data_IF_059855792301
#
_entry.id   IF_059855792301
#
_cell.length_a   1.000
_cell.length_b   1.000
_cell.length_c   1.000
_cell.angle_alpha   90.00
_cell.angle_beta   90.00
_cell.angle_gamma   90.00
#
_symmetry.space_group_name_H-M   'P 1'
#
loop_
_entity.id
_entity.type
_entity.pdbx_description
1 polymer ?
#
# COMPACT_ATOMS: atom_id res chain seq x y z
N UNK A 1 12.23 29.22 14.66
CA UNK A 1 10.51 28.95 14.10
C UNK A 1 9.41 29.23 14.45
N UNK A 2 9.39 30.50 15.44
CA UNK A 2 8.47 30.98 16.70
C UNK A 2 7.21 31.02 16.69
N UNK A 3 7.01 31.25 15.22
CA UNK A 3 5.42 32.13 14.53
C UNK A 3 4.89 31.04 13.97
N UNK A 4 5.35 29.89 14.15
CA UNK A 4 4.42 29.21 13.24
C UNK A 4 3.40 28.58 14.38
N UNK A 5 1.98 28.60 13.51
CA UNK A 5 0.92 28.79 14.49
C UNK A 5 0.27 27.30 13.92
N UNK A 6 1.01 26.53 12.52
CA UNK A 6 0.00 25.37 11.82
C UNK A 6 0.98 24.69 11.41
N UNK A 7 1.43 23.27 11.81
CA UNK A 7 2.23 22.27 11.10
C UNK A 7 1.51 21.12 10.81
N UNK A 8 1.68 20.43 9.59
CA UNK A 8 1.12 18.88 8.83
C UNK A 8 2.09 18.48 9.00
N UNK A 9 2.51 17.18 9.96
CA UNK A 9 3.75 17.05 9.66
C UNK A 9 3.77 15.57 9.50
N UNK A 10 5.21 15.30 8.37
CA UNK A 10 5.50 13.98 8.29
C UNK A 10 6.77 12.99 8.47
N UNK A 11 6.84 12.53 9.13
CA UNK A 11 8.35 11.64 9.41
C UNK A 11 7.76 10.30 9.69
N UNK A 12 9.04 9.86 8.58
CA UNK A 12 9.43 7.93 8.47
C UNK A 12 11.20 8.30 8.75
N UNK A 13 11.03 7.64 9.99
CA UNK A 13 12.40 6.97 10.56
C UNK A 13 12.74 5.69 10.15
N UNK A 14 13.41 5.55 9.16
CA UNK A 14 13.98 4.01 8.94
C UNK A 14 15.28 3.75 9.96
N UNK A 15 15.96 2.56 9.97
CA UNK A 15 16.79 1.82 10.77
C UNK A 15 17.64 2.59 12.16
N UNK A 16 16.61 2.79 12.66
CA UNK A 16 16.81 2.92 14.16
C UNK A 16 16.59 2.17 15.02
N UNK A 17 17.58 1.74 16.57
CA UNK A 17 18.08 0.42 17.46
C UNK A 17 16.49 0.81 18.46
N UNK A 18 16.07 2.19 18.13
CA UNK A 18 14.49 2.43 19.02
C UNK A 18 13.27 2.90 18.21
N UNK A 19 12.01 2.73 18.19
CA UNK A 19 10.95 3.57 17.50
C UNK A 19 10.87 4.91 18.03
N UNK A 20 10.93 5.71 17.29
CA UNK A 20 10.41 7.02 16.81
C UNK A 20 8.89 7.02 17.95
N UNK A 21 8.76 7.60 19.11
CA UNK A 21 7.78 7.95 20.09
C UNK A 21 7.52 9.21 19.81
N UNK A 22 6.31 9.33 21.02
CA UNK A 22 6.04 10.94 21.16
C UNK A 22 6.99 11.44 22.56
N UNK A 23 7.75 11.04 22.85
CA UNK A 23 8.62 11.44 23.69
C UNK A 23 9.68 11.58 22.64
N UNK A 24 10.37 11.73 21.51
CA UNK A 24 10.92 12.14 20.63
C UNK A 24 10.24 13.31 19.83
N UNK A 25 9.02 13.17 19.59
CA UNK A 25 8.16 14.17 18.75
C UNK A 25 8.00 15.76 20.05
N UNK A 26 7.85 15.67 21.27
CA UNK A 26 7.74 16.32 22.25
C UNK A 26 8.94 17.12 22.54
N UNK A 27 9.62 16.12 22.50
CA UNK A 27 11.36 16.92 22.84
C UNK A 27 11.82 17.43 21.67
N UNK A 28 12.14 17.31 20.48
CA UNK A 28 12.49 17.19 19.24
C UNK A 28 11.96 18.68 18.69
N UNK A 29 10.17 18.60 18.73
CA UNK A 29 9.37 19.45 17.57
C UNK A 29 8.93 20.28 17.99
N UNK A 30 8.14 19.63 19.24
CA UNK A 30 6.58 20.65 19.97
C UNK A 30 7.26 21.92 21.09
N UNK A 31 8.22 20.92 21.46
CA UNK A 31 8.74 22.27 22.85
C UNK A 31 10.01 23.35 22.20
N UNK A 32 9.99 23.24 20.66
CA UNK A 32 10.57 24.22 19.97
C UNK A 32 9.58 25.21 19.52
N UNK A 33 8.27 24.84 18.98
CA UNK A 33 7.15 25.94 18.51
C UNK A 33 6.03 25.95 19.49
N UNK A 34 6.27 26.84 20.65
CA UNK A 34 5.06 26.96 21.27
C UNK A 34 4.42 27.59 20.94
N UNK A 35 4.09 28.39 20.11
CA UNK A 35 2.92 29.10 19.17
C UNK A 35 2.35 27.84 18.21
N UNK A 36 2.15 27.17 18.11
CA UNK A 36 2.03 25.87 17.49
C UNK A 36 0.65 25.34 17.69
N UNK A 37 -0.54 26.11 17.37
CA UNK A 37 -1.71 25.87 17.93
C UNK A 37 -2.68 25.01 17.04
N UNK A 38 -2.26 24.61 16.29
CA UNK A 38 -3.14 23.56 15.57
C UNK A 38 -1.61 22.45 14.69
N UNK A 39 -1.58 21.14 15.02
CA UNK A 39 -0.21 19.99 14.93
C UNK A 39 -0.99 19.06 14.37
N UNK A 40 -1.76 18.69 13.69
CA UNK A 40 -1.11 17.24 12.67
C UNK A 40 0.11 16.67 12.22
N UNK A 41 0.13 15.64 12.80
CA UNK A 41 0.71 14.56 12.08
C UNK A 41 0.80 13.15 12.01
N UNK A 42 1.84 12.27 11.07
CA UNK A 42 2.17 11.30 10.83
C UNK A 42 3.47 10.61 10.94
N UNK A 43 3.46 9.58 12.11
CA UNK A 43 4.96 9.35 11.85
C UNK A 43 4.63 7.60 11.87
N UNK A 44 5.78 7.47 10.59
CA UNK A 44 6.23 6.05 10.60
C UNK A 44 7.13 5.66 11.02
N UNK A 45 7.59 4.42 11.96
CA UNK A 45 8.90 4.30 12.51
C UNK A 45 9.21 3.03 12.48
N UNK A 46 10.50 2.72 11.70
CA UNK A 46 10.95 1.10 11.41
C UNK A 46 12.10 1.39 12.07
N UNK A 47 12.22 0.08 12.81
CA UNK A 47 13.22 -0.73 13.96
C UNK A 47 13.92 -1.80 13.21
N UNK A 48 14.79 -1.80 13.36
CA UNK A 48 15.64 -3.41 13.11
C UNK A 48 15.80 -3.90 14.30
N UNK A 49 15.43 -5.15 14.65
CA UNK A 49 15.92 -5.92 16.12
C UNK A 49 16.59 -7.41 15.48
N UNK A 50 17.96 -6.95 15.89
CA UNK A 50 18.60 -8.27 15.05
C UNK A 50 18.76 -9.22 16.25
N UNK A 51 18.26 -8.53 17.69
CA UNK A 51 18.24 -9.29 19.22
C UNK A 51 17.62 -8.96 19.43
N UNK A 52 16.40 -8.15 20.07
CA UNK A 52 15.85 -7.49 21.01
C UNK A 52 14.31 -7.79 20.93
N UNK A 53 14.02 -8.31 22.58
CA UNK A 53 12.87 -9.39 22.65
C UNK A 53 11.47 -7.93 23.25
N UNK A 54 12.24 -6.39 23.09
CA UNK A 54 11.73 -5.51 24.00
C UNK A 54 10.92 -4.78 22.93
N UNK A 55 9.83 -5.12 22.05
CA UNK A 55 9.23 -4.45 20.95
C UNK A 55 8.14 -3.43 21.68
N UNK A 56 7.93 -2.04 21.42
CA UNK A 56 7.07 -1.26 22.20
C UNK A 56 5.73 -2.01 21.38
N UNK A 57 5.11 -2.46 23.03
CA UNK A 57 3.61 -2.74 22.90
C UNK A 57 2.43 -1.74 22.39
N UNK A 58 1.49 -1.80 21.78
CA UNK A 58 0.63 -0.73 21.63
C UNK A 58 0.11 0.18 23.53
N UNK A 59 0.44 -0.75 24.22
CA UNK A 59 0.13 -0.26 25.06
C UNK A 59 0.99 1.03 25.66
N UNK A 60 2.15 0.52 25.34
CA UNK A 60 3.40 1.36 25.83
C UNK A 60 3.61 2.67 24.91
N UNK A 61 3.05 2.12 24.21
CA UNK A 61 2.79 3.94 22.83
C UNK A 61 2.01 4.23 23.74
N UNK A 62 0.68 3.82 24.25
CA UNK A 62 -0.73 4.77 24.62
C UNK A 62 -0.42 5.38 25.85
N UNK A 63 0.48 5.15 26.34
CA UNK A 63 0.96 5.64 28.15
C UNK A 63 2.15 6.87 27.15
N UNK A 64 2.60 6.85 26.37
CA UNK A 64 3.68 8.10 25.90
C UNK A 64 3.16 8.94 25.44
N UNK A 65 1.92 8.51 24.88
CA UNK A 65 0.73 9.94 24.27
C UNK A 65 -0.72 10.36 25.53
N UNK A 66 -0.46 9.30 26.70
CA UNK A 66 -1.97 9.58 27.29
C UNK A 66 -1.42 11.44 28.19
N UNK A 67 -0.04 11.90 28.03
CA UNK A 67 -0.36 13.43 28.28
C UNK A 67 -0.17 14.18 27.20
N UNK A 68 0.03 14.26 26.14
CA UNK A 68 -0.29 14.55 25.05
C UNK A 68 -1.36 15.85 24.70
N UNK A 69 -1.70 17.12 24.27
CA UNK A 69 -2.93 17.62 24.26
C UNK A 69 -3.45 17.20 23.13
N UNK A 70 -3.29 16.76 22.22
CA UNK A 70 -4.23 16.07 21.15
C UNK A 70 -4.58 14.55 22.10
N UNK A 71 -5.92 14.39 22.06
CA UNK A 71 -6.52 13.51 22.56
C UNK A 71 -6.85 12.62 21.81
N UNK A 72 -6.97 12.66 20.27
CA UNK A 72 -6.86 11.46 19.38
C UNK A 72 -5.73 11.82 18.34
N UNK A 73 -5.35 10.70 18.90
CA UNK A 73 -4.19 9.75 18.38
C UNK A 73 -4.03 8.47 18.02
N UNK A 74 -4.04 8.03 17.03
CA UNK A 74 -4.16 6.71 16.36
C UNK A 74 -2.35 6.14 16.33
N UNK A 75 -2.33 4.71 17.17
CA UNK A 75 -1.45 3.90 16.97
C UNK A 75 -1.68 3.19 16.99
N UNK A 76 -0.88 1.66 16.05
CA UNK A 76 -0.25 0.63 16.06
C UNK A 76 1.09 0.31 15.53
N UNK A 77 1.46 -0.85 16.38
CA UNK A 77 2.63 -1.75 15.89
C UNK A 77 2.43 -3.05 15.37
N UNK A 78 3.06 -3.05 14.36
CA UNK A 78 3.42 -4.60 13.59
C UNK A 78 4.67 -5.20 13.61
N UNK A 79 5.21 -6.49 13.54
CA UNK A 79 6.13 -7.05 13.60
C UNK A 79 5.86 -7.91 12.48
N UNK A 80 7.62 -7.73 11.92
CA UNK A 80 7.85 -8.82 10.59
C UNK A 80 8.94 -9.29 10.66
N UNK A 81 8.50 -10.92 11.81
CA UNK A 81 9.72 -11.76 11.76
C UNK A 81 10.46 -12.32 10.81
N UNK A 82 10.22 -12.24 9.37
CA UNK A 82 11.09 -12.84 8.69
C UNK A 82 12.08 -11.23 8.48
N UNK A 83 11.67 -10.29 8.16
CA UNK A 83 12.73 -9.08 8.21
C UNK A 83 13.36 -8.91 9.01
N UNK A 84 13.26 -9.07 10.38
CA UNK A 84 13.41 -8.50 11.67
C UNK A 84 13.92 -7.36 12.40
N UNK A 85 11.77 -6.64 11.65
CA UNK A 85 11.57 -5.42 11.78
C UNK A 85 10.41 -5.26 12.31
N UNK A 86 10.23 -4.06 12.79
CA UNK A 86 9.36 -3.59 13.32
C UNK A 86 8.89 -2.02 12.66
N UNK A 87 7.65 -1.74 12.51
CA UNK A 87 6.87 -1.15 12.65
C UNK A 87 6.01 -0.32 13.51
N UNK A 88 6.19 0.59 13.99
CA UNK A 88 4.93 1.37 14.31
C UNK A 88 4.92 2.96 13.57
N UNK A 89 3.14 2.98 13.60
CA UNK A 89 2.19 4.13 12.79
C UNK A 89 1.63 4.73 13.92
N UNK A 90 2.13 6.28 13.83
CA UNK A 90 1.11 7.23 14.75
C UNK A 90 0.61 8.36 14.09
N UNK A 91 -0.25 8.36 14.21
CA UNK A 91 -1.26 9.95 14.06
C UNK A 91 -1.93 10.45 14.38
N UNK A 92 -2.20 11.79 14.28
CA UNK A 92 -3.18 12.66 14.91
C UNK A 92 -4.75 12.61 13.73
N UNK A 93 -5.63 12.06 14.34
CA UNK A 93 -7.00 12.51 14.25
C UNK A 93 -7.68 13.48 14.00
N UNK A 94 -8.54 13.75 12.93
CA UNK A 94 -8.80 13.16 11.63
C UNK A 94 -7.44 13.49 10.51
N UNK A 95 -7.38 11.85 9.92
CA UNK A 95 -6.15 11.98 9.21
C UNK A 95 -6.00 12.65 7.84
N UNK A 96 -5.47 13.64 7.84
CA UNK A 96 -5.57 14.95 6.82
C UNK A 96 -4.13 14.72 5.54
N UNK A 97 -3.64 14.11 5.35
CA UNK A 97 -2.14 13.51 4.66
C UNK A 97 -2.92 12.89 3.61
N UNK A 98 -2.26 13.34 2.00
CA UNK A 98 -2.61 12.85 1.31
C UNK A 98 -1.80 11.12 0.80
N UNK A 99 -0.45 10.66 1.46
CA UNK A 99 0.04 9.53 1.56
C UNK A 99 -0.33 8.61 2.49
N UNK A 100 -0.60 7.40 2.42
CA UNK A 100 -0.79 6.44 3.27
C UNK A 100 -0.04 5.38 3.57
N UNK A 101 1.69 5.00 3.95
CA UNK A 101 2.22 4.70 3.79
C UNK A 101 2.09 2.84 4.90
N UNK A 102 2.52 1.95 4.32
CA UNK A 102 2.65 0.45 5.09
C UNK A 102 1.01 0.44 5.98
N UNK A 103 0.44 -0.22 4.86
CA UNK A 103 -0.98 -0.85 5.75
C UNK A 103 -0.38 -2.17 5.94
N UNK A 104 -1.01 -2.67 6.86
CA UNK A 104 -1.01 -4.04 7.17
C UNK A 104 -2.48 -4.46 7.57
N UNK A 105 -2.68 -5.94 7.23
CA UNK A 105 -3.30 -6.76 7.29
C UNK A 105 -3.99 -6.39 9.44
N UNK A 106 -3.17 -5.69 9.95
CA UNK A 106 -3.74 -5.23 11.48
C UNK A 106 -4.34 -3.77 11.20
N UNK A 107 -4.12 -2.78 10.37
CA UNK A 107 -4.63 -1.91 9.97
C UNK A 107 -6.58 -1.41 10.89
N UNK A 108 -6.17 -0.76 11.82
CA UNK A 108 -7.41 -0.26 12.85
C UNK A 108 -8.74 0.01 11.91
N UNK A 109 -8.54 0.52 10.54
CA UNK A 109 -9.30 1.48 9.75
C UNK A 109 -9.77 2.41 9.81
N UNK A 110 -11.20 3.11 9.76
CA UNK A 110 -11.42 4.53 9.52
C UNK A 110 -11.37 4.81 8.01
N UNK A 111 -12.23 5.79 8.07
CA UNK A 111 -12.57 6.86 6.61
C UNK A 111 -11.38 7.69 6.29
N UNK A 112 -10.49 7.89 5.38
CA UNK A 112 -9.08 8.49 5.04
C UNK A 112 -9.82 9.49 3.63
N UNK A 113 -10.88 10.26 4.02
CA UNK A 113 -11.01 11.03 2.61
C UNK A 113 -9.99 12.03 1.74
N UNK A 114 -8.98 12.39 2.71
CA UNK A 114 -7.68 13.47 2.15
C UNK A 114 -6.56 11.88 1.43
N UNK A 115 -7.06 11.39 1.73
CA UNK A 115 -5.57 10.15 1.19
C UNK A 115 -6.36 9.93 -0.18
N UNK A 116 -4.97 9.77 -1.19
CA UNK A 116 -4.62 9.67 -2.59
C UNK A 116 -4.27 8.42 -2.97
N UNK A 117 -2.69 8.51 -2.17
CA UNK A 117 -2.35 7.23 -2.21
C UNK A 117 -1.62 6.42 -1.47
N UNK A 118 -1.57 5.12 -1.40
CA UNK A 118 -1.86 4.25 -0.74
C UNK A 118 -0.63 2.97 -0.77
N UNK A 119 0.09 2.67 0.19
CA UNK A 119 1.14 1.46 -0.05
C UNK A 119 0.64 0.76 0.85
N UNK A 120 0.35 -0.51 0.46
CA UNK A 120 -0.07 -1.78 1.38
C UNK A 120 1.46 -2.94 1.45
N UNK A 121 1.41 -3.02 2.55
CA UNK A 121 2.96 -4.44 2.86
C UNK A 121 2.50 -5.30 4.47
N UNK A 122 2.74 -6.38 3.96
CA UNK A 122 2.78 -7.36 5.04
C UNK A 122 3.74 -8.44 4.51
N UNK A 123 3.46 -9.16 6.07
CA UNK A 123 4.68 -10.35 5.77
C UNK A 123 3.73 -11.58 5.49
N UNK A 124 2.41 -11.30 5.50
CA UNK A 124 1.20 -12.26 6.11
C UNK A 124 0.30 -11.49 4.50
N UNK A 125 -0.30 -12.88 3.56
CA UNK A 125 -1.18 -12.25 2.41
C UNK A 125 -2.57 -11.52 2.61
N UNK A 126 -2.73 -10.70 1.47
CA UNK A 126 -3.67 -9.81 1.95
C UNK A 126 -5.02 -10.92 0.92
N UNK A 127 -6.09 -11.10 1.97
CA UNK A 127 -6.92 -11.62 1.16
C UNK A 127 -8.10 -10.89 0.78
N UNK A 128 -8.76 -11.53 0.00
CA UNK A 128 -10.09 -10.63 -0.86
C UNK A 128 -11.08 -9.27 0.15
N UNK A 129 -11.36 -10.06 0.95
CA UNK A 129 -12.29 -9.03 1.93
C UNK A 129 -10.78 -8.15 2.03
N UNK A 130 -9.50 -7.98 2.19
CA UNK A 130 -9.15 -7.22 2.61
C UNK A 130 -9.28 -5.78 1.84
N UNK A 131 -9.29 -6.14 0.52
CA UNK A 131 -9.11 -4.82 -0.85
C UNK A 131 -10.90 -4.63 -0.58
N UNK A 132 -11.79 -5.25 -0.14
CA UNK A 132 -13.35 -4.57 0.17
C UNK A 132 -13.26 -3.55 1.05
N UNK A 133 -12.36 -3.81 2.22
CA UNK A 133 -12.16 -2.84 3.00
C UNK A 133 -11.29 -1.81 2.34
N UNK A 134 -10.36 -1.80 2.05
CA UNK A 134 -9.34 -1.24 1.30
C UNK A 134 -10.07 -0.01 0.35
N UNK A 135 -11.26 -0.53 -0.18
CA UNK A 135 -12.29 0.03 -1.26
C UNK A 135 -13.25 1.27 -0.46
N UNK A 136 -13.48 0.43 0.95
CA UNK A 136 -14.99 1.07 1.54
C UNK A 136 -13.52 2.48 3.09
N UNK A 137 -12.47 2.28 3.02
CA UNK A 137 -11.55 3.06 3.87
C UNK A 137 -10.98 4.24 2.91
N UNK A 138 -11.04 4.19 1.52
CA UNK A 138 -10.11 5.13 1.11
C UNK A 138 -10.84 5.23 -0.55
N UNK A 139 -11.79 6.23 -0.26
CA UNK A 139 -12.76 6.50 -1.10
C UNK A 139 -12.08 7.17 -2.47
N UNK A 140 -11.59 7.87 -2.31
CA UNK A 140 -10.61 9.02 -3.17
C UNK A 140 -9.60 8.55 -3.80
N UNK A 141 -9.25 6.77 -3.12
CA UNK A 141 -7.60 6.26 -3.55
C UNK A 141 -7.28 6.43 -5.42
N UNK A 142 -6.40 7.33 -5.02
CA UNK A 142 -5.91 7.23 -6.98
C UNK A 142 -4.66 6.88 -7.03
N UNK A 143 -3.97 6.16 -6.10
CA UNK A 143 -3.02 5.05 -6.37
C UNK A 143 -2.86 4.45 -5.40
N UNK A 144 -2.77 2.65 -5.76
CA UNK A 144 -2.16 1.84 -5.45
C UNK A 144 -1.06 1.08 -5.29
N UNK A 145 -0.09 0.94 -4.51
CA UNK A 145 0.93 0.36 -4.32
C UNK A 145 1.14 -1.15 -3.55
N UNK A 146 1.27 -2.30 -4.46
CA UNK A 146 1.38 -3.43 -3.22
C UNK A 146 2.32 -4.17 -2.97
N UNK A 147 2.96 -4.70 -2.13
CA UNK A 147 4.76 -5.30 -1.70
C UNK A 147 3.83 -5.86 -0.54
N UNK A 148 3.85 -7.42 -1.34
CA UNK A 148 3.40 -8.56 -0.35
C UNK A 148 3.94 -9.94 -1.27
N UNK A 149 5.24 -10.62 -1.25
CA UNK A 149 5.14 -11.87 -1.81
C UNK A 149 4.45 -12.86 -1.32
N UNK A 150 3.97 -13.25 -0.54
CA UNK A 150 3.36 -14.46 0.08
C UNK A 150 1.89 -14.59 -0.83
N UNK A 151 1.52 -15.61 -1.04
CA UNK A 151 0.66 -15.98 -1.85
C UNK A 151 -0.59 -16.18 -1.08
N UNK A 152 -1.62 -15.74 -1.36
CA UNK A 152 -3.63 -16.14 -0.60
C UNK A 152 -3.27 -17.17 -0.30
N UNK A 153 -3.68 -17.84 0.89
CA UNK A 153 -4.46 -18.88 1.40
C UNK A 153 -5.24 -19.03 1.15
N UNK A 154 -6.49 -18.15 1.13
CA UNK A 154 -7.98 -18.45 0.25
C UNK A 154 -8.11 -18.04 -0.59
N UNK A 155 -7.33 -18.51 -2.37
CA UNK A 155 -7.41 -18.88 -3.62
C UNK A 155 -8.65 -18.72 -3.69
N UNK A 156 -9.74 -17.57 -3.97
CA UNK A 156 -10.46 -17.85 -4.32
C UNK A 156 -11.22 -18.39 -5.77
N UNK A 157 -9.94 -17.53 -6.66
CA UNK A 157 -10.08 -18.25 -8.18
C UNK A 157 -9.73 -19.91 -8.58
N UNK A 158 -9.75 -20.59 -7.10
CA UNK A 158 -9.32 -21.87 -7.47
C UNK A 158 -10.54 -23.20 -7.27
N UNK A 159 -11.71 -22.32 -6.00
CA UNK A 159 -12.52 -22.80 -5.65
C UNK A 159 -13.63 -23.05 -6.81
N UNK A 160 -14.07 -24.20 -6.49
CA UNK A 160 -15.06 -24.60 -7.84
C UNK A 160 -16.65 -23.65 -7.64
N UNK A 161 -17.41 -23.50 -8.72
CA UNK A 161 -18.00 -22.73 -8.82
C UNK A 161 -19.69 -22.34 -7.87
N UNK A 162 -19.49 -23.19 -6.66
CA UNK A 162 -20.48 -23.44 -5.73
C UNK A 162 -20.08 -23.26 -5.23
N UNK A 163 -19.03 -22.68 -4.51
CA UNK A 163 -18.48 -21.84 -3.23
C UNK A 163 -18.43 -20.09 -3.18
N UNK A 164 -18.44 -19.86 -4.67
CA UNK A 164 -17.84 -18.62 -4.85
C UNK A 164 -18.84 -17.65 -5.34
N UNK A 165 -19.93 -17.62 -5.03
CA UNK A 165 -21.03 -16.89 -5.29
C UNK A 165 -21.21 -15.44 -4.90
N UNK A 166 -20.74 -15.55 -3.83
CA UNK A 166 -21.45 -14.36 -2.87
C UNK A 166 -20.29 -13.06 -2.37
N UNK A 167 -18.99 -13.20 -3.01
CA UNK A 167 -17.88 -11.94 -2.78
C UNK A 167 -18.57 -11.09 -3.66
N UNK A 168 -18.59 -9.25 -3.01
CA UNK A 168 -18.70 -8.21 -3.89
C UNK A 168 -17.53 -8.25 -5.10
N UNK A 169 -17.84 -7.27 -6.26
CA UNK A 169 -16.48 -7.39 -6.82
C UNK A 169 -15.54 -5.93 -6.51
N UNK A 170 -14.66 -6.03 -6.18
CA UNK A 170 -13.86 -4.82 -5.69
C UNK A 170 -14.13 -3.74 -6.72
N UNK A 171 -13.95 -2.60 -6.28
CA UNK A 171 -14.02 -1.14 -7.06
C UNK A 171 -13.52 -0.37 -6.62
N UNK A 172 -12.19 0.37 -7.51
CA UNK A 172 -11.69 2.01 -6.75
C UNK A 172 -11.90 2.85 -7.98
N UNK A 173 -12.85 3.32 -7.98
CA UNK A 173 -13.63 4.53 -8.86
C UNK A 173 -12.28 5.70 -9.77
N UNK A 174 -11.39 6.13 -8.25
CA UNK A 174 -11.04 6.87 -8.87
C UNK A 174 -9.69 6.56 -8.97
N UNK A 175 -9.06 5.47 -9.02
CA UNK A 175 -7.73 4.91 -9.19
C UNK A 175 -7.52 4.84 -10.63
N UNK A 176 -5.96 5.85 -10.40
CA UNK A 176 -5.15 6.11 -11.55
C UNK A 176 -3.95 5.35 -12.39
N UNK A 177 -3.31 4.74 -10.94
CA UNK A 177 -2.15 4.40 -10.45
C UNK A 177 -2.60 2.85 -9.97
N UNK A 178 -1.61 1.73 -10.54
CA UNK A 178 -1.28 0.31 -9.74
C UNK A 178 -0.22 -0.12 -9.79
N UNK A 179 0.52 -0.69 -8.81
CA UNK A 179 1.51 -1.18 -8.77
C UNK A 179 1.84 -2.47 -8.29
N UNK A 180 2.38 -3.47 -9.04
CA UNK A 180 2.36 -4.88 -8.83
C UNK A 180 3.33 -5.23 -8.85
N UNK A 181 4.64 -4.61 -8.99
CA UNK A 181 5.96 -4.74 -9.17
C UNK A 181 6.48 -6.04 -8.25
N UNK A 182 6.64 -5.66 -7.14
CA UNK A 182 6.87 -5.89 -5.89
C UNK A 182 5.88 -7.13 -5.30
N UNK A 183 4.36 -7.71 -5.94
CA UNK A 183 4.32 -8.80 -5.40
C UNK A 183 3.93 -10.14 -5.92
N UNK A 184 3.21 -10.88 -5.20
CA UNK A 184 3.23 -12.53 -6.23
C UNK A 184 1.85 -12.86 -6.76
N UNK A 185 2.23 -13.75 -7.81
CA UNK A 185 0.99 -13.55 -8.48
C UNK A 185 -0.34 -13.50 -8.56
N UNK A 186 -0.95 -13.51 -6.97
CA UNK A 186 -2.25 -13.98 -6.71
C UNK A 186 -3.05 -12.48 -6.71
N UNK A 187 -1.90 -11.55 -6.43
CA UNK A 187 -2.56 -10.34 -6.70
C UNK A 187 -2.66 -9.80 -8.11
N UNK A 188 -2.13 -10.52 -9.25
CA UNK A 188 -2.04 -10.41 -10.49
C UNK A 188 -3.63 -10.91 -10.81
N UNK A 189 -3.81 -12.36 -9.84
CA UNK A 189 -5.33 -12.44 -10.52
C UNK A 189 -6.44 -11.93 -9.88
N UNK A 190 -6.36 -11.14 -8.97
CA UNK A 190 -6.90 -10.31 -7.82
C UNK A 190 -7.47 -9.33 -8.76
N UNK A 191 -6.49 -8.57 -9.29
CA UNK A 191 -6.42 -7.07 -10.19
C UNK A 191 -7.20 -7.14 -11.37
N UNK A 192 -6.00 -8.17 -11.83
CA UNK A 192 -6.82 -8.60 -13.81
C UNK A 192 -7.93 -9.15 -13.97
N UNK A 193 -8.62 -10.04 -13.28
CA UNK A 193 -9.87 -10.82 -13.47
C UNK A 193 -10.84 -10.05 -12.92
N UNK A 194 -11.99 -9.65 -13.95
CA UNK A 194 -13.32 -9.19 -13.99
C UNK A 194 -14.30 -9.47 -13.23
N UNK A 195 -14.13 -11.10 -12.60
CA UNK A 195 -14.90 -11.47 -11.24
C UNK A 195 -14.46 -11.38 -10.08
N UNK A 196 -13.31 -10.30 -10.37
CA UNK A 196 -12.88 -10.12 -8.88
C UNK A 196 -12.22 -8.51 -8.90
N UNK A 197 -12.29 -7.65 -9.66
CA UNK A 197 -11.63 -6.33 -9.83
C UNK A 197 -12.78 -5.79 -10.76
N UNK A 198 -13.18 -4.37 -10.76
CA UNK A 198 -13.62 -3.75 -11.89
C UNK A 198 -12.89 -2.60 -11.77
N UNK A 199 -11.68 -2.60 -12.96
CA UNK A 199 -10.67 -1.57 -12.46
C UNK A 199 -11.69 -0.25 -13.37
N UNK A 200 -10.58 0.84 -12.89
CA UNK A 200 -11.31 1.70 -13.97
C UNK A 200 -10.40 2.13 -14.94
N UNK A 201 -11.92 3.18 -15.86
CA UNK A 201 -10.49 3.56 -17.12
C UNK A 201 -9.80 4.58 -17.13
N UNK A 202 -8.57 4.19 -17.77
CA UNK A 202 -7.40 4.64 -17.84
C UNK A 202 -6.21 4.62 -16.44
N UNK A 203 -6.44 3.21 -16.08
CA UNK A 203 -5.38 3.33 -15.34
C UNK A 203 -4.22 2.93 -15.66
N UNK A 204 -2.91 3.71 -15.22
CA UNK A 204 -1.53 3.19 -15.77
C UNK A 204 -1.44 1.76 -14.56
N UNK A 205 -0.58 0.95 -14.93
CA UNK A 205 -0.35 -0.28 -14.66
C UNK A 205 1.15 -0.74 -14.42
N UNK A 206 1.80 -0.94 -13.26
CA UNK A 206 2.99 -1.59 -13.38
C UNK A 206 3.17 -2.70 -12.72
N UNK A 207 3.87 -3.54 -13.41
CA UNK A 207 3.83 -5.11 -13.77
C UNK A 207 4.97 -6.33 -13.94
N UNK A 208 4.90 -7.20 -13.56
CA UNK A 208 6.32 -7.82 -14.13
C UNK A 208 5.73 -8.50 -15.31
N UNK A 209 6.39 -8.42 -16.08
CA UNK A 209 5.64 -9.21 -17.51
C UNK A 209 5.60 -10.81 -17.22
N UNK A 210 6.71 -11.44 -16.54
CA UNK A 210 6.56 -13.04 -16.61
C UNK A 210 5.04 -13.45 -15.63
N UNK A 211 4.64 -12.61 -14.78
CA UNK A 211 3.60 -13.15 -13.97
C UNK A 211 2.21 -12.41 -14.79
N UNK A 212 2.69 -11.25 -15.58
CA UNK A 212 1.37 -10.77 -16.19
C UNK A 212 1.22 -11.82 -17.42
N UNK A 213 2.34 -12.43 -17.89
CA UNK A 213 2.22 -13.46 -18.86
C UNK A 213 1.52 -14.36 -18.89
N UNK A 214 1.82 -14.96 -17.66
CA UNK A 214 1.27 -16.13 -16.75
C UNK A 214 -0.18 -15.75 -16.49
N UNK A 215 -0.70 -15.32 -15.81
CA UNK A 215 -1.81 -14.90 -15.71
C UNK A 215 -3.00 -14.60 -16.86
N UNK A 216 -2.49 -14.28 -17.41
CA UNK A 216 -3.36 -13.88 -19.05
C UNK A 216 -2.95 -14.90 -19.65
N UNK A 217 -2.55 -16.13 -19.67
CA UNK A 217 -2.16 -16.97 -20.43
C UNK A 217 -1.86 -16.52 -21.78
N UNK A 218 -0.28 -15.65 -21.70
CA UNK A 218 -0.11 -14.98 -23.06
C UNK A 218 -0.61 -14.67 -23.53
N UNK A 219 -1.75 -13.56 -22.34
CA UNK A 219 -2.28 -12.37 -23.26
C UNK A 219 -3.53 -13.21 -24.20
N UNK A 220 -4.10 -13.85 -23.67
CA UNK A 220 -5.33 -14.61 -24.43
C UNK A 220 -6.57 -14.97 -23.67
N UNK A 221 -6.24 -14.74 -22.21
CA UNK A 221 -7.43 -15.38 -21.08
C UNK A 221 -8.76 -14.30 -21.41
N UNK A 222 -9.89 -14.63 -21.38
CA UNK A 222 -10.58 -13.53 -21.90
C UNK A 222 -11.18 -13.13 -20.08
N UNK A 223 -11.30 -13.77 -19.21
CA UNK A 223 -11.55 -13.13 -17.76
C UNK A 223 -10.52 -12.16 -17.73
N UNK A 224 -9.94 -12.40 -17.81
CA UNK A 224 -8.83 -10.81 -17.65
C UNK A 224 -8.56 -9.95 -18.61
N UNK A 225 -9.04 -9.64 -19.87
CA UNK A 225 -9.49 -9.26 -21.06
C UNK A 225 -10.49 -7.67 -20.86
N UNK A 226 -10.95 -7.88 -19.72
CA UNK A 226 -12.25 -6.64 -20.01
C UNK A 226 -11.50 -5.58 -18.95
N UNK A 227 -10.37 -6.14 -17.96
CA UNK A 227 -10.14 -4.76 -17.52
C UNK A 227 -9.01 -4.65 -17.52
N UNK A 228 -7.84 -5.44 -18.49
CA UNK A 228 -6.61 -5.47 -19.15
C UNK A 228 -7.64 -3.99 -20.31
N UNK A 229 -8.52 -4.38 -21.07
CA UNK A 229 -8.71 -3.20 -21.99
C UNK A 229 -8.94 -2.07 -21.44
N UNK A 230 -9.20 -1.99 -19.94
CA UNK A 230 -9.18 -0.05 -19.40
C UNK A 230 -7.96 0.23 -19.36
N UNK A 231 -6.90 -0.40 -18.97
CA UNK A 231 -5.26 0.29 -18.58
C UNK A 231 -4.88 1.03 -19.68
N UNK A 232 -4.19 2.23 -19.89
CA UNK A 232 -3.90 3.44 -20.79
C UNK A 232 -2.60 3.53 -20.64
N UNK A 233 -1.64 3.10 -19.59
CA UNK A 233 -0.37 3.00 -19.73
C UNK A 233 0.05 1.34 -19.22
N UNK A 234 1.11 0.34 -19.57
CA UNK A 234 2.04 -0.66 -18.83
C UNK A 234 3.06 -0.87 -19.02
N UNK A 235 3.73 -1.08 -17.64
CA UNK A 235 4.82 -0.24 -17.75
C UNK A 235 5.38 -2.57 -17.08
N UNK A 236 5.85 -3.55 -18.20
CA UNK A 236 6.09 -4.47 -18.11
C UNK A 236 8.19 -4.44 -17.89
N UNK A 237 7.89 -4.78 -16.42
CA UNK A 237 9.29 -4.93 -16.03
C UNK A 237 9.71 -6.55 -16.58
N UNK A 238 10.71 -7.07 -16.85
CA UNK A 238 11.69 -8.23 -16.98
C UNK A 238 12.27 -8.39 -15.63
N UNK A 239 12.46 -7.87 -14.74
CA UNK A 239 13.16 -8.11 -13.60
C UNK A 239 12.76 -7.45 -12.26
N UNK A 240 12.82 -8.03 -10.71
CA UNK A 240 12.61 -7.22 -9.66
C UNK A 240 13.50 -6.15 -9.83
N UNK A 241 13.40 -5.08 -9.70
CA UNK A 241 14.05 -3.91 -9.30
C UNK A 241 13.88 -3.91 -7.82
N UNK A 242 15.11 -4.22 -7.25
CA UNK A 242 15.28 -3.80 -5.69
C UNK A 242 15.43 -2.32 -5.68
N UNK A 243 15.32 -1.44 -4.96
CA UNK A 243 15.21 0.00 -4.88
C UNK A 243 16.54 0.96 -4.97
N UNK A 244 16.30 1.71 -6.09
CA UNK A 244 17.91 2.54 -6.76
C UNK A 244 18.45 2.28 -7.75
N UNK A 245 17.96 1.23 -8.47
CA UNK A 245 18.60 0.98 -9.74
C UNK A 245 17.19 0.73 -10.96
N UNK A 246 17.04 1.90 -12.14
CA UNK A 246 16.42 1.89 -12.69
C UNK A 246 16.67 1.39 -14.24
N UNK A 247 16.45 -0.20 -14.29
CA UNK A 247 16.35 -0.73 -15.34
C UNK A 247 14.69 -0.67 -15.84
N UNK A 248 14.36 0.34 -16.77
CA UNK A 248 13.05 0.27 -17.71
C UNK A 248 13.63 -0.15 -18.82
N UNK A 249 12.69 -1.11 -19.38
CA UNK A 249 13.16 -1.95 -20.77
C UNK A 249 14.61 -1.01 -21.13
N UNK A 250 15.84 -1.57 -20.75
CA UNK A 250 16.86 -0.59 -21.35
C UNK A 250 17.93 -1.89 -22.10
N UNK A 251 16.77 -3.34 -22.42
CA UNK A 251 17.54 -4.17 -23.37
C UNK A 251 16.88 -4.00 -24.53
N UNK A 252 15.92 -2.81 -24.83
CA UNK A 252 15.65 -2.70 -26.30
C UNK A 252 14.87 -3.77 -27.10
N UNK A 253 13.79 -4.50 -26.09
CA UNK A 253 13.33 -5.90 -26.90
C UNK A 253 12.16 -5.13 -26.14
N UNK A 254 11.37 -4.52 -27.99
CA UNK A 254 10.29 -4.16 -28.09
C UNK A 254 9.07 -4.76 -27.81
N UNK A 255 7.98 -4.40 -26.87
CA UNK A 255 6.74 -5.49 -26.66
C UNK A 255 6.33 -5.81 -27.43
N UNK A 256 6.07 -6.90 -27.15
CA UNK A 256 5.17 -7.89 -28.45
C UNK A 256 3.81 -7.41 -28.99
N UNK A 257 4.05 -7.10 -30.38
CA UNK A 257 2.55 -6.80 -31.23
C UNK A 257 1.63 -7.12 -30.77
N UNK A 258 1.51 -8.43 -30.48
CA UNK A 258 0.12 -9.45 -30.19
C UNK A 258 -0.22 -8.74 -28.41
N UNK A 259 0.50 -8.17 -27.57
CA UNK A 259 0.11 -7.92 -26.67
C UNK A 259 -0.95 -5.96 -26.86
N UNK A 260 -0.53 -5.49 -27.91
CA UNK A 260 -1.20 -4.24 -27.99
C UNK A 260 -2.83 -4.87 -27.95
N UNK A 261 -3.31 -5.81 -28.92
CA UNK A 261 -4.64 -6.16 -28.94
C UNK A 261 -5.35 -6.48 -27.76
N UNK A 262 -4.33 -6.40 -26.67
CA UNK A 262 -4.87 -7.01 -25.00
C UNK A 262 -4.94 -5.77 -24.52
N UNK A 263 -4.10 -5.32 -25.08
CA UNK A 263 -4.28 -3.09 -23.74
C UNK A 263 -4.46 -1.99 -25.28
N UNK A 264 -5.85 -2.34 -26.37
CA UNK A 264 -6.04 -1.51 -26.81
C UNK A 264 -5.75 0.20 -26.90
N UNK A 265 -5.70 0.62 -25.44
CA UNK A 265 -5.45 1.84 -25.42
C UNK A 265 -4.80 2.48 -24.28
N UNK A 266 -3.72 1.46 -25.04
CA UNK A 266 -2.30 1.68 -23.81
C UNK A 266 -0.67 1.78 -24.85
N UNK A 267 -0.20 2.97 -23.96
CA UNK A 267 1.15 3.20 -24.18
C UNK A 267 1.39 2.14 -23.40
N UNK A 268 2.59 1.98 -23.89
CA UNK A 268 3.59 0.13 -23.48
C UNK A 268 4.77 0.40 -24.11
N UNK A 269 5.78 0.51 -22.19
CA UNK A 269 7.09 0.79 -22.38
C UNK A 269 7.58 -0.33 -21.62
#
# INVERSE_FOLDING_TARGET
MSNLEKLDLYITVAQRKTLFDGNDLKMNIINHMPQLNKFTFNICSLSSFYNEINLPSNEHIQKIFSNFNNKQIIYWTDYFPKEKQGYCHIYSYPYQLKYYNMITNNFSGGIFKYVRQVLLYDERPFEHEFFLRIEKLFPFMEELTIRNHEQQINKQFRKLKNENQDLSIVKYPYLKQLDLIQTCIDYYEQFLFDTKMDLAFGVRVYMRYKLAKEVTQNFTRNRTRSNCAKINYVNLCTRIQFAGYSDNFSDGKQVPEYIKDYFPHTQID
#
